data_IF_356699447758
#
_entry.id   IF_356699447758
#
_cell.length_a   1.000
_cell.length_b   1.000
_cell.length_c   1.000
_cell.angle_alpha   90.00
_cell.angle_beta   90.00
_cell.angle_gamma   90.00
#
_symmetry.space_group_name_H-M   'P 1'
#
loop_
_entity.id
_entity.type
_entity.pdbx_description
1 polymer ?
#
# COMPACT_ATOMS: atom_id res chain seq x y z
N UNK A 1 -10.38 -11.44 23.09
CA UNK A 1 -9.97 -12.42 24.18
C UNK A 1 -8.87 -11.83 25.18
N UNK A 2 -8.97 -12.70 26.19
CA UNK A 2 -8.32 -11.86 27.07
C UNK A 2 -7.22 -12.74 26.90
N UNK A 3 -5.95 -12.17 27.69
CA UNK A 3 -4.49 -13.12 28.15
C UNK A 3 -5.12 -13.22 29.22
N UNK A 4 -4.62 -14.80 29.19
CA UNK A 4 -4.50 -15.66 30.58
C UNK A 4 -3.24 -15.21 31.44
N UNK A 5 -3.51 -15.13 32.32
CA UNK A 5 -2.36 -15.21 33.36
C UNK A 5 -2.21 -16.12 34.28
N UNK A 6 -1.76 -16.74 33.90
CA UNK A 6 -1.20 -18.09 35.17
C UNK A 6 -0.72 -18.37 36.03
N UNK A 7 -1.11 -17.99 37.38
CA UNK A 7 -0.80 -18.49 38.63
C UNK A 7 0.18 -17.26 38.62
N UNK A 8 -0.40 -16.13 38.69
CA UNK A 8 0.24 -14.78 39.11
C UNK A 8 1.99 -15.04 38.19
N UNK A 9 2.04 -15.56 37.24
CA UNK A 9 3.47 -15.38 36.41
C UNK A 9 3.12 -13.84 35.97
N UNK A 10 4.89 -13.29 35.82
CA UNK A 10 5.16 -12.27 34.59
C UNK A 10 3.43 -12.22 33.94
N UNK A 11 4.00 -10.51 33.19
CA UNK A 11 3.05 -10.64 32.22
C UNK A 11 3.84 -11.05 31.07
N UNK A 12 3.06 -11.38 29.96
CA UNK A 12 3.59 -11.91 28.75
C UNK A 12 4.19 -10.58 27.82
N UNK A 13 5.07 -10.87 27.16
CA UNK A 13 5.85 -9.48 26.24
C UNK A 13 5.23 -8.88 25.24
N UNK A 14 4.16 -9.58 24.64
CA UNK A 14 2.87 -9.44 23.90
C UNK A 14 1.93 -9.54 23.77
N UNK A 15 0.76 -8.92 23.11
CA UNK A 15 -0.18 -9.54 22.95
C UNK A 15 -0.80 -9.47 21.49
N UNK A 16 -1.67 -10.78 21.11
CA UNK A 16 -2.22 -10.35 19.73
C UNK A 16 -3.66 -10.08 19.99
N UNK A 17 -3.90 -8.94 19.06
CA UNK A 17 -5.81 -8.42 19.05
C UNK A 17 -5.87 -8.19 17.55
N UNK A 18 -7.05 -8.66 17.38
CA UNK A 18 -7.96 -8.36 15.86
C UNK A 18 -8.04 -6.66 15.30
N UNK A 19 -7.48 -6.40 15.00
CA UNK A 19 -7.56 -4.84 14.64
C UNK A 19 -8.07 -4.25 13.27
N UNK A 20 -8.74 -3.53 12.86
CA UNK A 20 -9.68 -2.73 11.57
C UNK A 20 -8.88 -1.76 11.57
N UNK A 21 -8.00 -1.88 10.05
CA UNK A 21 -7.10 -0.87 9.61
C UNK A 21 -8.12 -0.23 8.23
N UNK A 22 -8.40 0.83 8.25
CA UNK A 22 -9.40 1.75 6.38
C UNK A 22 -7.76 1.58 5.92
N UNK A 23 -8.23 1.30 4.67
CA UNK A 23 -7.00 0.73 3.45
C UNK A 23 -7.53 1.04 2.19
N UNK A 24 -6.98 2.29 1.64
CA UNK A 24 -6.96 2.85 0.57
C UNK A 24 -6.56 1.51 -0.45
N UNK A 25 -7.08 1.25 -1.78
CA UNK A 25 -6.88 1.03 -3.17
C UNK A 25 -6.89 1.31 -4.11
N UNK A 26 -5.92 1.52 -4.56
CA UNK A 26 -5.32 2.43 -5.99
C UNK A 26 -5.46 1.27 -6.68
N UNK A 27 -6.32 1.70 -7.83
CA UNK A 27 -6.25 0.42 -8.88
C UNK A 27 -5.54 1.25 -9.97
N UNK A 28 -4.42 0.79 -10.26
CA UNK A 28 -3.56 1.26 -11.35
C UNK A 28 -4.41 0.31 -12.85
N UNK A 29 -4.30 1.22 -13.41
CA UNK A 29 -4.88 1.13 -14.90
C UNK A 29 -3.64 0.90 -16.19
N UNK A 30 -2.55 2.24 -15.86
CA UNK A 30 -1.65 2.27 -16.86
C UNK A 30 -0.15 2.28 -15.93
N UNK A 31 0.75 2.08 -16.96
CA UNK A 31 2.09 1.73 -16.45
C UNK A 31 2.50 3.68 -16.30
N UNK A 32 2.43 4.17 -17.26
CA UNK A 32 2.30 5.62 -17.60
C UNK A 32 2.14 6.80 -16.44
N UNK A 33 3.40 6.92 -15.61
CA UNK A 33 4.00 7.13 -14.45
C UNK A 33 3.54 9.00 -14.33
N UNK A 34 3.64 9.33 -15.30
CA UNK A 34 3.62 10.58 -15.61
C UNK A 34 2.21 11.35 -16.30
N UNK A 35 0.70 10.20 -16.35
CA UNK A 35 -0.17 10.24 -16.32
C UNK A 35 -0.32 10.07 -15.33
N UNK A 36 -0.07 9.70 -14.27
CA UNK A 36 -0.19 9.15 -12.80
C UNK A 36 -0.11 10.41 -12.15
N UNK A 37 1.30 10.97 -12.49
CA UNK A 37 1.23 12.31 -11.78
C UNK A 37 0.77 13.88 -11.92
N UNK A 38 0.14 13.47 -12.72
CA UNK A 38 -0.66 14.40 -13.78
C UNK A 38 -2.14 14.65 -12.88
N UNK A 39 -2.39 13.47 -12.51
CA UNK A 39 -3.73 13.09 -12.61
C UNK A 39 -3.98 13.01 -10.89
N UNK A 40 -2.96 12.87 -9.95
CA UNK A 40 -2.90 13.04 -8.56
C UNK A 40 -2.60 14.35 -8.49
N UNK A 41 -2.03 15.38 -9.10
CA UNK A 41 -1.86 16.90 -8.83
C UNK A 41 -3.27 17.37 -9.37
N UNK A 42 -3.92 17.23 -10.32
CA UNK A 42 -5.33 17.30 -10.80
C UNK A 42 -6.07 17.24 -9.79
N UNK A 43 -6.30 16.15 -9.08
CA UNK A 43 -7.27 15.28 -7.87
C UNK A 43 -7.15 16.40 -6.60
N UNK A 44 -5.43 16.18 -6.07
CA UNK A 44 -5.50 16.43 -4.74
C UNK A 44 -4.26 18.01 -4.88
N UNK A 45 -3.78 18.05 -5.51
CA UNK A 45 -2.20 19.07 -5.85
C UNK A 45 -2.60 20.04 -5.08
N UNK A 46 -3.77 20.96 -4.89
CA UNK A 46 -4.17 22.11 -3.79
C UNK A 46 -5.01 21.56 -2.20
N UNK A 47 -4.86 20.23 -2.59
CA UNK A 47 -5.49 19.73 -1.00
C UNK A 47 -3.95 19.04 -0.48
N UNK A 48 -2.51 19.58 -0.26
CA UNK A 48 -1.45 18.98 -0.20
C UNK A 48 -2.00 18.26 1.53
N UNK A 49 -2.56 18.88 2.52
CA UNK A 49 -3.44 17.97 3.47
C UNK A 49 -4.35 16.89 3.79
N UNK A 50 -4.66 16.72 2.35
CA UNK A 50 -5.92 15.65 1.90
C UNK A 50 -6.08 14.14 2.58
N UNK A 51 -4.63 13.82 2.32
CA UNK A 51 -3.84 12.85 2.85
C UNK A 51 -2.74 12.68 4.06
N UNK A 52 -3.08 12.12 4.73
CA UNK A 52 -2.07 12.14 6.70
C UNK A 52 -1.23 10.80 6.43
N UNK A 53 -0.64 10.44 5.30
CA UNK A 53 0.77 9.47 5.76
C UNK A 53 -0.33 7.97 5.41
N UNK A 54 -1.98 8.07 4.91
CA UNK A 54 -2.68 6.94 5.03
C UNK A 54 -1.96 5.64 4.19
N UNK A 55 -2.46 4.66 4.51
CA UNK A 55 -1.41 3.30 4.33
C UNK A 55 -2.94 2.99 2.57
N UNK A 56 -2.15 2.54 1.64
CA UNK A 56 -2.63 2.25 0.74
C UNK A 56 -2.30 0.99 0.12
N UNK A 57 -3.38 0.28 -0.27
CA UNK A 57 -2.95 -1.05 -1.60
C UNK A 57 -2.89 -0.46 -2.95
N UNK A 58 -1.82 -1.16 -3.33
CA UNK A 58 -1.73 -0.34 -4.97
C UNK A 58 -1.98 -2.50 -5.92
N UNK A 59 -3.57 -1.80 -6.68
CA UNK A 59 -3.86 -3.28 -6.93
C UNK A 59 -3.79 -3.10 -8.52
N UNK A 60 -2.95 -4.17 -8.92
CA UNK A 60 -2.45 -4.83 -10.08
C UNK A 60 -3.63 -5.60 -11.36
N UNK A 61 -4.97 -6.04 -10.51
CA UNK A 61 -5.71 -7.04 -11.25
C UNK A 61 -6.23 -6.12 -12.93
N UNK A 62 -6.25 -4.64 -13.07
CA UNK A 62 -6.61 -4.69 -14.35
C UNK A 62 -5.22 -4.35 -15.54
N UNK A 63 -4.17 -4.49 -14.68
CA UNK A 63 -3.20 -4.83 -15.76
C UNK A 63 -2.12 -6.26 -15.55
N UNK A 64 -3.66 -6.94 -15.58
CA UNK A 64 -2.61 -8.64 -15.60
C UNK A 64 -2.59 -8.45 -17.27
N UNK A 65 -1.34 -9.15 -17.83
CA UNK A 65 -1.00 -9.29 -18.90
C UNK A 65 0.04 -8.49 -19.39
N UNK A 66 -0.16 -7.44 -18.92
CA UNK A 66 1.00 -6.02 -18.81
C UNK A 66 2.07 -5.70 -18.42
N UNK A 67 3.05 -5.46 -19.03
CA UNK A 67 3.92 -5.25 -18.30
C UNK A 67 3.56 -4.45 -16.98
N UNK A 68 4.19 -4.40 -15.88
CA UNK A 68 3.86 -4.15 -14.60
C UNK A 68 5.08 -2.70 -14.72
N UNK A 69 4.28 -1.78 -14.17
CA UNK A 69 5.35 -0.41 -13.65
C UNK A 69 6.19 -0.40 -12.67
N UNK A 70 7.20 0.42 -12.76
CA UNK A 70 8.47 0.57 -11.71
C UNK A 70 6.99 0.74 -10.19
N UNK A 71 7.29 -0.27 -9.84
CA UNK A 71 6.27 -0.29 -8.18
C UNK A 71 7.28 1.15 -7.27
N UNK A 72 8.46 1.14 -6.90
CA UNK A 72 9.39 1.70 -6.09
C UNK A 72 9.00 3.33 -6.95
N UNK A 73 9.14 3.31 -8.30
CA UNK A 73 8.58 4.82 -8.58
C UNK A 73 7.62 5.46 -8.23
N UNK A 74 6.36 4.33 -8.37
CA UNK A 74 4.74 4.59 -8.12
C UNK A 74 4.58 4.46 -6.42
N UNK A 75 5.71 3.95 -5.60
CA UNK A 75 5.61 4.06 -4.20
C UNK A 75 5.95 5.65 -3.79
N UNK A 76 7.11 5.78 -5.03
CA UNK A 76 7.99 7.15 -4.22
C UNK A 76 6.79 8.36 -4.89
N UNK A 77 6.31 8.22 -5.84
CA UNK A 77 4.94 9.39 -6.10
C UNK A 77 3.58 9.51 -5.82
N UNK A 78 3.49 8.44 -4.44
CA UNK A 78 2.39 8.21 -4.04
C UNK A 78 2.96 9.02 -2.50
N UNK A 79 4.11 8.57 -2.13
CA UNK A 79 4.94 9.37 -0.96
C UNK A 79 4.51 11.13 -0.84
N UNK A 80 4.49 11.19 -1.77
CA UNK A 80 4.75 13.10 -2.52
C UNK A 80 3.44 13.79 -1.82
N UNK A 81 2.34 12.76 -2.56
CA UNK A 81 0.96 13.08 -1.62
C UNK A 81 0.27 12.53 -0.79
N UNK A 82 1.34 12.25 0.17
CA UNK A 82 1.27 11.74 1.82
C UNK A 82 -0.03 10.51 2.10
N UNK A 83 0.83 9.30 1.10
CA UNK A 83 -0.03 8.50 0.75
C UNK A 83 1.12 7.35 1.10
N UNK A 84 1.01 6.18 1.89
CA UNK A 84 2.31 4.94 2.04
C UNK A 84 1.53 4.01 1.21
N UNK A 85 2.13 3.28 0.39
CA UNK A 85 2.14 1.78 -0.40
C UNK A 85 3.18 0.77 1.01
N UNK A 86 1.72 0.21 1.36
CA UNK A 86 2.02 -1.08 2.36
C UNK A 86 1.89 -1.94 1.54
N UNK A 87 1.36 -2.33 0.63
CA UNK A 87 1.14 -3.72 -0.11
C UNK A 87 1.01 -3.98 -1.25
N UNK A 88 0.66 -4.56 -2.12
CA UNK A 88 0.43 -4.78 -3.53
C UNK A 88 -0.41 -6.39 -3.92
N UNK A 89 -1.32 -6.05 -4.39
CA UNK A 89 -2.38 -6.98 -4.89
C UNK A 89 -2.05 -7.36 -6.38
N UNK A 90 -1.31 -8.50 -6.73
CA UNK A 90 -0.42 -9.33 -8.03
C UNK A 90 -1.81 -10.55 -8.29
N UNK A 91 -1.78 -9.90 -9.39
CA UNK A 91 -2.81 -10.97 -10.29
C UNK A 91 -1.72 -12.47 -10.52
N UNK A 92 -0.40 -12.08 -10.76
CA UNK A 92 0.34 -12.43 -11.97
C UNK A 92 1.59 -12.93 -10.99
N UNK A 93 2.37 -13.68 -11.65
CA UNK A 93 3.94 -13.81 -10.86
C UNK A 93 5.30 -12.80 -11.13
N UNK A 94 4.61 -12.51 -12.46
CA UNK A 94 5.44 -10.85 -13.40
C UNK A 94 5.44 -9.97 -12.74
N UNK A 95 3.64 -9.42 -11.97
CA UNK A 95 3.65 -8.10 -10.65
C UNK A 95 3.88 -8.45 -9.66
N UNK A 96 3.95 -9.76 -9.20
CA UNK A 96 4.41 -10.46 -8.24
C UNK A 96 6.14 -10.02 -7.68
N UNK A 97 6.43 -10.34 -8.64
CA UNK A 97 8.27 -10.54 -8.66
C UNK A 97 8.43 -8.77 -8.89
N UNK A 98 7.91 -8.09 -9.09
CA UNK A 98 7.49 -6.76 -9.51
C UNK A 98 7.74 -6.13 -8.14
N UNK A 99 6.69 -6.39 -7.52
CA UNK A 99 6.43 -6.06 -5.95
C UNK A 99 7.27 -6.09 -4.68
N UNK A 100 8.22 -7.21 -5.32
CA UNK A 100 9.30 -7.99 -3.86
C UNK A 100 10.34 -7.07 -4.77
N UNK A 101 10.75 -6.61 -5.81
CA UNK A 101 11.84 -5.55 -6.42
C UNK A 101 11.52 -4.48 -5.56
N UNK A 102 10.66 -3.91 -6.04
CA UNK A 102 10.67 -2.91 -5.11
C UNK A 102 10.10 -2.69 -3.26
N UNK A 103 10.47 -3.65 -3.22
CA UNK A 103 10.22 -3.64 -1.51
C UNK A 103 8.70 -4.11 -0.76
N UNK A 104 7.91 -4.24 -1.66
CA UNK A 104 6.44 -4.64 -1.00
C UNK A 104 6.04 -5.64 -1.11
N UNK A 105 5.22 -6.16 0.21
CA UNK A 105 4.20 -7.58 0.19
C UNK A 105 3.31 -7.90 -0.65
#
# INVERSE_FOLDING_TARGET
>A
LMPVSLGGQAPASFDLKSAHLPLLALLLKSSDLDLLQRELAERYGDQPDFFDHDPLLIDLQAMAGAAPPDLAAVSALLGQHRLRAVAVHARDDVQRAAAQAAGLP
#
